data_IF_297872211868
#
_entry.id   IF_297872211868
#
_cell.length_a   1.000
_cell.length_b   1.000
_cell.length_c   1.000
_cell.angle_alpha   90.00
_cell.angle_beta   90.00
_cell.angle_gamma   90.00
#
_symmetry.space_group_name_H-M   'P 1'
#
loop_
_entity.id
_entity.type
_entity.pdbx_description
1 polymer ?
#
# COMPACT_ATOMS: atom_id res chain seq x y z
N UNK A 1 7.17 -33.21 -14.42
CA UNK A 1 7.14 -31.57 -13.88
C UNK A 1 8.23 -30.84 -12.59
N UNK A 2 9.08 -30.15 -12.77
CA UNK A 2 9.79 -29.46 -11.71
C UNK A 2 9.14 -28.67 -10.70
N UNK A 3 7.98 -28.16 -11.13
CA UNK A 3 7.28 -27.19 -10.26
C UNK A 3 5.70 -26.95 -11.33
N UNK A 4 4.62 -27.38 -10.74
CA UNK A 4 3.00 -27.21 -11.13
C UNK A 4 2.45 -25.87 -10.58
N UNK A 5 1.74 -24.92 -11.68
CA UNK A 5 1.22 -23.87 -11.62
C UNK A 5 -0.16 -23.93 -11.63
N UNK A 6 -0.86 -23.83 -11.24
CA UNK A 6 -2.48 -23.91 -11.62
C UNK A 6 -3.31 -22.52 -11.35
N UNK A 7 -4.01 -22.20 -12.76
CA UNK A 7 -5.22 -20.97 -12.44
C UNK A 7 -6.55 -21.15 -12.40
N UNK A 8 -7.08 -21.09 -11.31
CA UNK A 8 -8.32 -21.19 -10.14
C UNK A 8 -9.09 -20.44 -10.45
N UNK A 9 -10.19 -20.38 -11.18
CA UNK A 9 -11.15 -19.32 -11.42
C UNK A 9 -11.81 -19.40 -10.28
N UNK A 10 -12.20 -20.93 -9.58
CA UNK A 10 -13.36 -20.45 -8.59
C UNK A 10 -12.21 -21.11 -6.92
N UNK A 11 -12.14 -19.68 -6.14
CA UNK A 11 -11.27 -19.46 -5.02
C UNK A 11 -11.66 -20.82 -3.99
N UNK A 12 -12.80 -21.24 -4.07
CA UNK A 12 -12.84 -22.55 -2.93
C UNK A 12 -12.40 -23.95 -3.52
N UNK A 13 -11.53 -23.73 -4.82
CA UNK A 13 -10.74 -24.87 -4.53
C UNK A 13 -9.16 -24.43 -4.46
N UNK A 14 -9.31 -23.73 -4.10
CA UNK A 14 -7.80 -23.17 -4.01
C UNK A 14 -7.23 -23.69 -3.04
N UNK A 15 -7.90 -24.10 -1.72
CA UNK A 15 -7.73 -24.26 -0.51
C UNK A 15 -7.57 -25.88 -0.27
N UNK A 16 -8.15 -26.70 -1.47
CA UNK A 16 -7.95 -27.99 -1.88
C UNK A 16 -6.88 -28.41 -2.40
N UNK A 17 -6.48 -27.89 -3.70
CA UNK A 17 -5.26 -28.26 -4.15
C UNK A 17 -3.55 -27.65 -3.92
N UNK A 18 -4.30 -26.47 -2.96
CA UNK A 18 -2.40 -26.62 -1.96
C UNK A 18 -2.44 -27.75 -1.14
N UNK A 19 -2.92 -28.57 -0.96
CA UNK A 19 -3.08 -29.98 -0.14
C UNK A 19 -2.18 -30.78 -1.10
N UNK A 20 -2.06 -30.56 -2.38
CA UNK A 20 -1.71 -31.87 -3.05
C UNK A 20 -0.65 -31.79 -4.01
N UNK A 21 -0.76 -32.14 -5.46
CA UNK A 21 0.59 -31.79 -6.39
C UNK A 21 0.62 -30.60 -7.04
N UNK A 22 0.05 -29.12 -6.28
CA UNK A 22 0.13 -28.29 -7.13
C UNK A 22 1.39 -27.33 -6.47
N UNK A 23 2.40 -27.20 -6.73
CA UNK A 23 3.01 -25.87 -6.21
C UNK A 23 2.61 -24.44 -6.30
N UNK A 24 1.75 -23.89 -7.09
CA UNK A 24 0.94 -22.65 -7.30
C UNK A 24 -0.23 -22.25 -7.43
N UNK A 25 -1.20 -21.89 -7.06
CA UNK A 25 -2.25 -21.66 -7.25
C UNK A 25 -2.75 -20.26 -7.36
N UNK A 26 -2.72 -20.20 -8.60
CA UNK A 26 -3.05 -18.53 -8.99
C UNK A 26 -4.59 -18.35 -9.16
N UNK A 27 -4.96 -17.60 -8.45
CA UNK A 27 -6.56 -17.06 -8.43
C UNK A 27 -6.65 -15.52 -9.29
N UNK A 28 -7.36 -15.45 -10.40
CA UNK A 28 -7.47 -14.02 -10.87
C UNK A 28 -8.55 -13.29 -9.91
N UNK A 29 -9.31 -13.83 -9.53
CA UNK A 29 -10.64 -12.91 -8.74
C UNK A 29 -9.71 -12.46 -7.20
N UNK A 30 -8.72 -13.27 -6.84
CA UNK A 30 -7.89 -12.53 -5.57
C UNK A 30 -7.21 -11.60 -5.86
N UNK A 31 -6.82 -11.96 -7.28
CA UNK A 31 -5.17 -10.88 -8.06
C UNK A 31 -6.67 -9.55 -7.85
N UNK A 32 -7.13 -9.70 -8.57
CA UNK A 32 -8.19 -8.24 -8.89
C UNK A 32 -8.93 -7.99 -7.73
N UNK A 33 -9.31 -8.36 -6.60
CA UNK A 33 -9.80 -7.65 -5.60
C UNK A 33 -9.46 -6.92 -4.50
N UNK A 34 -7.76 -7.23 -5.09
CA UNK A 34 -6.87 -6.07 -4.02
C UNK A 34 -6.81 -4.92 -4.87
N UNK A 35 -6.68 -4.98 -5.62
CA UNK A 35 -6.85 -3.44 -6.91
C UNK A 35 -8.66 -3.12 -6.96
N UNK A 36 -9.42 -3.20 -7.26
CA UNK A 36 -10.67 -3.22 -6.73
C UNK A 36 -10.66 -2.49 -5.36
N UNK A 37 -10.65 -3.01 -4.42
CA UNK A 37 -10.58 -3.07 -2.95
C UNK A 37 -9.86 -1.28 -2.82
N UNK A 38 -8.44 -1.13 -3.41
CA UNK A 38 -8.18 -0.06 -3.28
C UNK A 38 -8.68 0.96 -4.16
N UNK A 39 -9.42 1.14 -4.75
CA UNK A 39 -10.13 1.89 -5.85
C UNK A 39 -11.75 2.20 -5.44
N UNK A 40 -11.92 1.26 -4.48
CA UNK A 40 -13.61 1.53 -3.46
C UNK A 40 -13.17 2.66 -2.18
N UNK A 41 -12.19 1.75 -1.59
CA UNK A 41 -11.76 2.85 -0.59
C UNK A 41 -11.82 4.10 -0.83
N UNK A 42 -12.20 4.78 0.68
CA UNK A 42 -12.10 6.54 0.04
C UNK A 42 -10.98 6.57 0.79
N UNK A 43 -9.97 7.38 0.46
CA UNK A 43 -8.96 7.62 0.91
C UNK A 43 -7.66 7.73 -0.61
N UNK A 44 -6.47 7.79 -0.12
CA UNK A 44 -5.43 8.06 -0.60
C UNK A 44 -4.75 6.46 -0.61
N UNK A 45 -5.35 5.39 -0.83
CA UNK A 45 -4.88 3.92 -0.69
C UNK A 45 -4.70 3.39 -2.10
N UNK A 46 -3.72 3.46 -2.35
CA UNK A 46 -3.27 2.85 -3.65
C UNK A 46 -3.30 1.74 -4.21
N UNK A 47 -2.90 0.82 -3.41
CA UNK A 47 -2.94 -0.84 -3.47
C UNK A 47 -2.84 -1.28 -1.87
N UNK A 48 -3.52 -2.54 -2.20
CA UNK A 48 -3.73 -3.50 -0.57
C UNK A 48 -3.58 -5.03 -0.96
N UNK A 49 -2.22 -5.47 -0.74
CA UNK A 49 -1.74 -6.82 -0.83
C UNK A 49 -2.11 -7.31 0.41
N UNK A 50 -3.22 -8.28 0.31
CA UNK A 50 -3.17 -9.63 1.33
C UNK A 50 -2.13 -10.28 1.60
N UNK A 51 -1.65 -10.47 2.67
CA UNK A 51 -0.21 -11.56 2.99
C UNK A 51 -1.33 -13.02 3.69
N UNK A 52 -0.95 -14.50 3.48
CA UNK A 52 -1.12 -15.19 3.89
C UNK A 52 -2.46 -15.51 4.40
N UNK A 53 -3.10 -15.37 2.94
CA UNK A 53 -5.02 -15.55 3.29
C UNK A 53 -5.15 -14.81 4.00
N UNK A 54 -4.85 -13.46 4.20
CA UNK A 54 -5.52 -12.38 4.70
C UNK A 54 -5.51 -12.46 6.54
N UNK A 55 -3.96 -13.06 6.80
CA UNK A 55 -3.31 -13.08 8.14
C UNK A 55 -3.14 -11.65 8.37
N UNK A 56 -2.44 -11.22 7.37
CA UNK A 56 -2.19 -9.48 7.36
C UNK A 56 -2.07 -9.03 6.39
N UNK A 57 -2.27 -7.66 5.96
CA UNK A 57 -2.24 -6.60 4.86
C UNK A 57 -0.89 -5.97 4.66
N UNK A 58 -0.89 -5.92 3.94
CA UNK A 58 0.31 -4.59 2.95
C UNK A 58 -0.65 -3.32 2.27
N UNK A 59 -0.50 -2.38 2.69
CA UNK A 59 -1.21 -1.07 2.27
C UNK A 59 -0.50 -0.10 1.75
N UNK A 60 -0.35 0.21 0.18
CA UNK A 60 0.73 1.62 -0.25
C UNK A 60 -0.61 2.65 0.02
N UNK A 61 -0.13 3.82 0.76
CA UNK A 61 -0.58 5.11 0.93
C UNK A 61 -0.02 6.15 0.52
N UNK A 62 -0.59 7.28 -0.36
CA UNK A 62 0.16 8.43 -0.32
C UNK A 62 0.17 9.23 0.81
N UNK A 63 0.82 10.13 0.98
CA UNK A 63 1.20 11.19 2.23
C UNK A 63 0.66 12.35 0.99
N UNK A 64 -0.84 12.70 1.33
CA UNK A 64 -0.90 14.13 0.77
C UNK A 64 -0.66 15.30 1.95
N UNK A 65 -1.14 16.43 1.42
CA UNK A 65 -1.08 17.93 1.96
C UNK A 65 0.20 18.12 2.20
N UNK A 66 0.04 19.16 3.35
CA UNK A 66 1.49 19.49 4.03
C UNK A 66 1.52 19.35 5.39
N UNK A 67 2.73 19.85 6.25
CA UNK A 67 2.87 19.86 7.84
C UNK A 67 1.76 20.19 8.69
N UNK A 68 0.55 21.22 8.12
CA UNK A 68 -0.70 21.52 9.16
C UNK A 68 -1.79 20.91 8.53
N UNK A 69 -1.76 20.52 7.30
CA UNK A 69 -3.06 19.74 6.84
C UNK A 69 -3.07 18.10 6.97
N UNK A 70 -1.84 17.98 7.08
CA UNK A 70 -1.65 16.56 7.17
C UNK A 70 -1.06 15.83 8.47
N UNK A 71 -1.37 14.66 9.40
CA UNK A 71 -1.23 13.96 10.01
C UNK A 71 0.24 13.10 10.17
N UNK A 72 0.56 12.98 8.72
CA UNK A 72 1.64 12.26 8.34
C UNK A 72 3.02 13.15 8.05
N UNK A 73 2.35 14.04 7.17
CA UNK A 73 3.43 14.19 6.38
C UNK A 73 4.55 15.61 7.09
N UNK A 74 5.86 15.19 6.95
CA UNK A 74 6.59 16.42 7.56
C UNK A 74 7.21 15.14 9.48
N UNK A 75 6.43 14.83 9.33
CA UNK A 75 6.73 13.95 10.81
C UNK A 75 7.99 13.13 10.52
N UNK A 76 8.55 12.67 12.03
CA UNK A 76 9.24 11.45 11.89
C UNK A 76 8.07 10.23 12.19
N UNK A 77 8.33 9.15 11.85
CA UNK A 77 7.84 7.78 12.26
C UNK A 77 7.70 7.46 13.29
N UNK A 78 8.14 7.98 14.43
CA UNK A 78 8.44 7.68 15.94
C UNK A 78 7.21 8.78 16.94
N UNK A 79 6.93 10.01 15.92
CA UNK A 79 6.07 10.69 16.07
C UNK A 79 4.74 10.52 15.69
N UNK A 80 4.53 9.21 15.25
CA UNK A 80 3.31 8.85 14.80
C UNK A 80 2.30 8.42 15.61
N UNK A 81 1.33 8.41 16.05
CA UNK A 81 0.56 7.27 16.84
C UNK A 81 0.32 6.01 16.14
N UNK A 82 0.57 5.60 15.54
CA UNK A 82 0.35 3.91 15.40
C UNK A 82 -0.70 3.29 15.74
N UNK A 83 -1.44 2.37 15.27
CA UNK A 83 -2.53 1.41 15.74
C UNK A 83 -1.40 0.15 16.49
N UNK A 84 -1.59 -0.48 17.08
CA UNK A 84 -0.74 -1.21 18.04
C UNK A 84 -1.36 -2.53 16.57
N UNK A 85 -0.48 -3.26 16.40
CA UNK A 85 -0.10 -4.57 15.14
C UNK A 85 0.21 -3.58 13.87
N UNK A 86 0.47 -2.77 13.73
CA UNK A 86 0.65 -1.92 12.36
C UNK A 86 2.54 -1.22 12.22
N UNK A 87 2.67 -1.35 11.57
CA UNK A 87 3.94 -0.64 11.23
C UNK A 87 4.12 -0.20 9.87
N UNK A 88 5.13 0.81 9.25
CA UNK A 88 5.69 1.27 8.45
C UNK A 88 6.73 0.68 7.89
N UNK A 89 7.07 0.45 6.89
CA UNK A 89 7.96 -0.96 6.33
C UNK A 89 8.84 -0.04 5.40
N UNK A 90 8.36 0.58 4.75
CA UNK A 90 9.26 1.36 3.79
C UNK A 90 8.31 2.53 3.27
N UNK A 91 8.78 3.30 2.54
CA UNK A 91 8.70 4.91 2.09
C UNK A 91 9.04 4.93 -0.09
N UNK A 92 8.32 5.11 -0.78
CA UNK A 92 8.78 4.79 -2.08
C UNK A 92 8.80 6.33 -2.73
N UNK A 93 9.57 7.43 -2.45
CA UNK A 93 9.69 8.63 -2.52
C UNK A 93 10.04 8.63 -4.21
N UNK A 94 9.40 9.67 -4.95
CA UNK A 94 9.60 10.23 -6.31
C UNK A 94 11.02 10.91 -6.32
N UNK A 95 11.84 11.43 -7.38
CA UNK A 95 13.02 12.11 -7.23
C UNK A 95 12.68 12.86 -8.58
N UNK A 96 12.30 13.92 -8.18
CA UNK A 96 11.75 15.06 -8.96
C UNK A 96 11.13 15.44 -9.28
N UNK A 97 10.68 17.04 -9.26
CA UNK A 97 9.33 18.20 -9.67
C UNK A 97 9.27 17.55 -10.88
N UNK A 98 7.88 17.62 -11.11
CA UNK A 98 7.42 17.20 -13.13
C UNK A 98 7.47 19.27 -13.32
N UNK A 99 8.57 18.57 -13.89
CA UNK A 99 8.85 20.09 -15.08
C UNK A 99 7.33 20.45 -15.89
N UNK A 100 6.84 22.03 -15.03
CA UNK A 100 5.43 22.11 -15.74
C UNK A 100 6.00 22.42 -17.37
N UNK A 101 5.15 21.64 -18.25
CA UNK A 101 5.27 21.71 -19.54
C UNK A 101 5.64 20.75 -20.78
N UNK A 102 5.60 19.95 -19.93
CA UNK A 102 6.02 18.30 -20.85
C UNK A 102 4.97 17.26 -21.08
N UNK A 103 4.73 17.48 -22.52
CA UNK A 103 3.50 16.19 -22.86
C UNK A 103 3.83 14.82 -21.82
N UNK A 104 2.81 13.79 -22.12
CA UNK A 104 2.30 12.26 -21.52
C UNK A 104 3.24 11.56 -22.04
N UNK A 105 4.00 11.50 -23.09
CA UNK A 105 5.09 10.27 -23.60
C UNK A 105 6.05 10.04 -22.88
N UNK A 106 6.70 11.05 -21.70
CA UNK A 106 7.79 11.02 -21.30
C UNK A 106 7.84 10.30 -19.50
N UNK A 107 6.37 9.87 -19.64
CA UNK A 107 6.46 9.51 -17.78
C UNK A 107 7.05 8.04 -17.44
N UNK A 108 7.88 8.16 -18.28
CA UNK A 108 8.71 6.67 -18.58
C UNK A 108 9.66 6.64 -17.09
N UNK A 109 9.74 7.19 -16.78
CA UNK A 109 11.26 7.36 -16.06
C UNK A 109 11.56 8.52 -15.04
N UNK A 110 10.45 8.16 -14.10
CA UNK A 110 10.64 8.65 -12.79
C UNK A 110 11.66 8.14 -12.15
N UNK A 111 12.93 8.99 -11.28
CA UNK A 111 13.82 7.76 -10.79
C UNK A 111 13.11 7.87 -8.97
N UNK A 112 12.99 7.04 -8.82
CA UNK A 112 12.32 6.26 -7.43
C UNK A 112 13.41 6.25 -6.58
N UNK A 113 13.22 6.28 -5.40
CA UNK A 113 14.06 6.08 -3.84
C UNK A 113 13.46 5.05 -3.40
N UNK A 114 13.23 4.08 -3.05
CA UNK A 114 13.02 3.03 -1.90
C UNK A 114 13.94 3.35 -0.68
N UNK A 115 13.44 3.95 0.85
CA UNK A 115 13.68 4.03 2.06
C UNK A 115 13.25 3.22 2.75
N UNK A 116 14.10 1.93 3.64
CA UNK A 116 13.43 1.23 4.52
C UNK A 116 13.45 2.29 5.45
N UNK A 117 11.96 2.21 6.28
CA UNK A 117 11.33 2.73 7.37
C UNK A 117 12.33 2.68 8.65
N UNK A 118 12.80 3.83 8.89
CA UNK A 118 13.40 4.09 10.39
C UNK A 118 12.69 4.74 11.14
N UNK A 119 12.92 4.91 12.58
CA UNK A 119 11.71 5.88 13.57
C UNK A 119 12.23 7.22 13.45
N UNK A 120 13.65 7.66 13.10
CA UNK A 120 13.83 8.81 12.28
C UNK A 120 13.61 9.73 11.01
N UNK A 121 12.74 8.13 10.43
CA UNK A 121 12.42 8.95 8.93
C UNK A 121 11.52 9.56 8.72
N UNK A 122 11.69 10.82 8.21
CA UNK A 122 10.48 12.03 7.64
C UNK A 122 10.33 11.45 6.62
N UNK A 123 8.51 11.52 6.68
CA UNK A 123 7.54 11.15 5.56
C UNK A 123 7.35 12.49 4.78
N UNK A 124 7.40 12.75 3.66
CA UNK A 124 7.31 14.13 2.75
C UNK A 124 6.23 13.86 1.78
N UNK A 125 5.52 15.13 1.21
CA UNK A 125 4.27 15.23 0.43
C UNK A 125 4.75 14.16 -0.69
N UNK A 126 3.55 13.23 -1.11
CA UNK A 126 3.83 12.62 -2.35
C UNK A 126 4.57 11.58 -2.25
N UNK A 127 4.97 11.30 -0.69
CA UNK A 127 5.71 9.72 -0.58
C UNK A 127 4.63 8.68 -0.65
N UNK A 128 5.04 7.47 -1.12
CA UNK A 128 4.17 6.39 -1.38
C UNK A 128 4.31 5.49 0.19
N UNK A 129 4.10 4.97 0.88
CA UNK A 129 4.14 4.49 2.32
C UNK A 129 3.62 3.27 2.43
N UNK A 130 4.47 2.40 2.92
CA UNK A 130 3.90 1.16 2.73
C UNK A 130 4.20 0.32 3.94
N UNK A 131 2.54 0.19 4.73
CA UNK A 131 2.28 -0.13 6.16
C UNK A 131 1.55 -1.51 5.98
N UNK A 132 2.09 -2.47 6.74
CA UNK A 132 1.78 -3.71 7.10
C UNK A 132 0.80 -3.46 8.37
N UNK A 133 -0.04 -4.80 8.64
CA UNK A 133 -1.56 -4.43 9.22
C UNK A 133 -1.26 -5.99 9.62
N UNK A 134 -1.41 -6.23 11.07
CA UNK A 134 -1.78 -7.36 10.93
C UNK A 134 -3.01 -7.51 11.01
N UNK A 135 -4.24 -6.92 11.63
CA UNK A 135 -5.36 -7.15 11.67
C UNK A 135 -6.22 -5.89 10.40
N UNK A 136 -7.27 -6.56 9.83
CA UNK A 136 -8.32 -5.99 8.71
C UNK A 136 -8.71 -4.41 9.33
N UNK A 137 -9.34 -4.91 10.71
CA UNK A 137 -9.70 -3.33 11.26
C UNK A 137 -8.85 -2.58 11.64
N UNK A 138 -7.69 -2.15 11.53
CA UNK A 138 -6.64 -1.59 11.88
C UNK A 138 -6.72 -0.96 10.61
N UNK A 139 -6.87 -1.39 9.12
CA UNK A 139 -6.78 -0.52 8.23
C UNK A 139 -7.29 0.96 8.11
N UNK A 140 -8.82 0.75 8.51
CA UNK A 140 -9.39 1.93 8.70
C UNK A 140 -9.17 3.21 9.67
N UNK A 141 -8.26 2.52 10.52
CA UNK A 141 -7.45 3.90 10.77
C UNK A 141 -6.43 4.15 10.56
N UNK A 142 -5.85 3.72 10.34
CA UNK A 142 -4.56 3.70 8.96
C UNK A 142 -5.13 4.64 8.21
N UNK A 143 -6.21 4.72 7.02
CA UNK A 143 -6.54 5.39 6.17
C UNK A 143 -7.16 6.53 6.44
N UNK A 144 -7.53 6.37 8.15
CA UNK A 144 -7.83 8.13 8.76
C UNK A 144 -6.75 9.05 9.28
N UNK A 145 -5.74 7.94 9.00
CA UNK A 145 -4.14 8.89 9.53
C UNK A 145 -3.69 9.69 8.59
N UNK A 146 -4.10 9.04 7.53
CA UNK A 146 -3.15 9.60 5.90
C UNK A 146 -4.21 10.47 5.21
N UNK A 147 -5.72 10.92 6.00
CA UNK A 147 -6.66 11.72 5.13
C UNK A 147 -6.36 12.89 5.70
N UNK A 148 -6.03 13.66 4.74
CA UNK A 148 -5.72 15.44 4.77
C UNK A 148 -7.43 15.81 5.61
N UNK A 149 -6.76 16.71 6.53
CA UNK A 149 -8.21 17.49 7.13
C UNK A 149 -8.58 18.33 6.30
N UNK A 150 -9.92 18.58 5.98
CA UNK A 150 -10.45 19.65 4.80
C UNK A 150 -10.61 20.69 6.19
N UNK A 151 -9.56 21.59 5.86
CA UNK A 151 -9.94 23.23 6.49
C UNK A 151 -11.08 23.53 6.25
N UNK A 152 -12.39 23.73 7.37
CA UNK A 152 -13.13 24.57 6.94
C UNK A 152 -12.76 25.69 7.02
N UNK A 153 -12.71 26.68 5.63
CA UNK A 153 -12.49 28.14 5.54
C UNK A 153 -14.23 28.45 6.26
#
# INVERSE_FOLDING_TARGET
ARKVVALINRSSYVNLLQAGQIDVAISPAQATIGTLLARVRRGDCVAVHSLRRGAAEALELIAHGDYQSSQVVGRRIEELILPKGTTIAAIVRQLGQPAAGHSDDQAAQREVQVIIAHHDTVIEPGDHVIVFVVNKRMVSKIEKLFQVGVGFL
#
